data_IF_229706651778
#
_entry.id   IF_229706651778
#
_cell.length_a   1.000
_cell.length_b   1.000
_cell.length_c   1.000
_cell.angle_alpha   90.00
_cell.angle_beta   90.00
_cell.angle_gamma   90.00
#
_symmetry.space_group_name_H-M   'P 1'
#
loop_
_entity.id
_entity.type
_entity.pdbx_description
1 polymer ?
#
# COMPACT_ATOMS: atom_id res chain seq x y z
N UNK A 1 -4.69 7.78 38.76
CA UNK A 1 -5.76 7.50 37.15
C UNK A 1 -5.57 8.92 36.57
N UNK A 2 -4.70 8.33 35.47
CA UNK A 2 -5.10 9.16 34.17
C UNK A 2 -4.17 8.72 33.29
N UNK A 3 -4.89 7.43 32.18
CA UNK A 3 -4.01 6.92 31.13
C UNK A 3 -4.69 8.29 30.10
N UNK A 4 -3.51 8.94 29.18
CA UNK A 4 -3.87 9.32 28.06
C UNK A 4 -3.85 8.48 27.08
N UNK A 5 -5.16 8.25 26.19
CA UNK A 5 -4.73 7.59 25.41
C UNK A 5 -3.97 8.21 23.97
N UNK A 6 -3.02 7.96 23.77
CA UNK A 6 -2.30 9.13 22.97
C UNK A 6 -2.38 8.78 21.59
N UNK A 7 -3.42 9.25 20.79
CA UNK A 7 -3.57 8.89 19.37
C UNK A 7 -3.32 10.10 19.31
N UNK A 8 -2.43 10.13 18.17
CA UNK A 8 -1.71 11.44 16.78
C UNK A 8 -3.00 12.82 17.08
N UNK A 9 -2.66 13.67 18.08
CA UNK A 9 -3.05 15.48 17.40
C UNK A 9 -4.06 15.30 16.16
N UNK A 10 -4.58 15.44 15.64
CA UNK A 10 -5.23 16.09 14.21
C UNK A 10 -4.14 17.00 13.33
N UNK A 11 -3.30 16.42 12.67
CA UNK A 11 -1.90 17.37 12.19
C UNK A 11 -2.07 16.05 11.22
N UNK A 12 -1.30 17.03 9.47
CA UNK A 12 -0.74 16.63 8.30
C UNK A 12 0.73 15.54 8.90
N UNK A 13 0.64 14.31 8.58
CA UNK A 13 1.94 13.46 8.93
C UNK A 13 2.58 13.44 7.23
N UNK A 14 3.43 14.16 7.08
CA UNK A 14 4.10 13.71 5.85
C UNK A 14 5.58 12.96 5.66
N UNK A 15 5.06 11.81 5.28
CA UNK A 15 6.72 10.98 4.85
C UNK A 15 7.77 11.43 3.89
N UNK A 16 8.60 12.11 3.74
CA UNK A 16 9.10 12.89 2.36
C UNK A 16 9.68 11.50 1.45
N UNK A 17 10.08 11.49 0.54
CA UNK A 17 10.47 10.85 -0.75
C UNK A 17 11.85 9.92 -0.22
N UNK A 18 12.57 10.71 0.61
CA UNK A 18 14.14 10.32 1.14
C UNK A 18 13.40 9.66 2.61
N UNK A 19 12.71 9.41 3.19
CA UNK A 19 12.53 9.13 4.38
C UNK A 19 12.25 7.60 3.94
N UNK A 20 10.92 8.07 3.00
CA UNK A 20 10.39 6.52 2.03
C UNK A 20 11.42 5.71 1.84
N UNK A 21 12.99 6.50 1.17
CA UNK A 21 13.84 5.63 0.61
C UNK A 21 14.70 4.94 0.88
N UNK A 22 14.55 6.08 3.19
CA UNK A 22 15.47 5.35 4.09
C UNK A 22 14.80 3.85 4.86
N UNK A 23 13.44 3.85 4.51
CA UNK A 23 13.19 2.41 4.77
C UNK A 23 14.06 0.92 4.55
N UNK A 24 14.10 0.05 4.83
CA UNK A 24 14.92 -1.02 4.50
C UNK A 24 14.26 -2.22 5.35
N UNK A 25 13.41 -2.60 6.13
CA UNK A 25 12.99 -3.61 6.48
C UNK A 25 11.82 -3.77 6.50
N UNK A 26 11.07 -5.29 6.38
CA UNK A 26 9.61 -5.11 6.38
C UNK A 26 8.39 -4.21 7.59
N UNK A 27 9.43 -4.45 9.28
CA UNK A 27 8.75 -3.65 10.16
C UNK A 27 8.58 -2.19 9.85
N UNK A 28 9.05 -1.74 9.32
CA UNK A 28 9.21 0.05 8.83
C UNK A 28 8.48 -0.21 8.25
N UNK A 29 8.18 -1.06 7.19
CA UNK A 29 6.61 -0.90 6.21
C UNK A 29 5.82 -0.92 6.82
N UNK A 30 5.59 -2.09 7.83
CA UNK A 30 4.41 -2.37 8.41
C UNK A 30 3.50 -1.05 9.77
N UNK A 31 5.02 -0.84 10.30
CA UNK A 31 4.46 0.63 11.16
C UNK A 31 4.38 1.46 9.94
N UNK A 32 4.35 1.78 9.20
CA UNK A 32 3.99 2.81 7.99
C UNK A 32 2.30 2.44 7.76
N UNK A 33 2.34 1.61 7.53
CA UNK A 33 0.68 0.85 6.98
C UNK A 33 -0.39 0.97 8.26
N UNK A 34 0.11 0.38 9.33
CA UNK A 34 -0.16 0.79 10.50
C UNK A 34 -0.66 1.81 11.09
N UNK A 35 -0.03 2.82 10.39
CA UNK A 35 -0.12 4.78 10.67
C UNK A 35 -0.79 5.54 9.63
N UNK A 36 -0.78 4.22 8.58
CA UNK A 36 -1.67 5.35 7.71
C UNK A 36 -3.12 4.84 8.09
N UNK A 37 -3.38 3.58 8.52
CA UNK A 37 -4.90 3.02 8.35
C UNK A 37 -4.90 3.17 10.26
N UNK A 38 -4.40 4.28 10.84
CA UNK A 38 -4.10 4.53 12.40
C UNK A 38 -6.05 4.14 12.40
N UNK A 39 -6.73 5.28 11.96
CA UNK A 39 -8.11 5.03 12.40
C UNK A 39 -9.24 4.12 12.61
N UNK A 40 -8.84 3.13 11.71
CA UNK A 40 -9.38 2.02 11.57
C UNK A 40 -8.17 0.93 10.79
N UNK A 41 -7.34 0.20 11.80
CA UNK A 41 -6.46 -0.65 10.98
C UNK A 41 -6.78 -2.05 10.78
N UNK A 42 -8.17 -2.58 10.74
CA UNK A 42 -8.71 -3.47 11.06
C UNK A 42 -9.22 -3.64 9.49
N UNK A 43 -10.29 -2.61 9.41
CA UNK A 43 -11.46 -2.22 7.97
C UNK A 43 -10.41 -1.77 7.03
N UNK A 44 -9.73 -0.30 6.68
CA UNK A 44 -8.85 0.05 6.17
C UNK A 44 -7.59 -1.22 5.71
N UNK A 45 -7.11 -1.64 6.69
CA UNK A 45 -6.04 -2.62 6.66
C UNK A 45 -7.01 -3.87 5.37
N UNK A 46 -7.73 -4.46 5.60
CA UNK A 46 -8.54 -5.20 4.87
C UNK A 46 -8.93 -4.57 3.32
N UNK A 47 -9.28 -3.50 3.33
CA UNK A 47 -9.36 -2.53 1.77
C UNK A 47 -8.68 -2.89 1.25
N UNK A 48 -7.35 -2.06 1.88
CA UNK A 48 -5.72 -2.02 1.34
C UNK A 48 -5.18 -3.62 0.65
N UNK A 49 -5.28 -4.13 1.93
CA UNK A 49 -5.10 -5.40 1.40
C UNK A 49 -6.03 -6.47 -0.06
N UNK A 50 -6.97 -5.94 0.25
CA UNK A 50 -8.37 -6.68 -1.43
C UNK A 50 -8.01 -5.71 -2.66
N UNK A 51 -7.36 -4.25 -2.04
CA UNK A 51 -7.24 -3.65 -3.09
C UNK A 51 -5.68 -4.55 -3.93
N UNK A 52 -4.90 -4.68 -2.95
CA UNK A 52 -3.31 -5.18 -3.61
C UNK A 52 -3.30 -5.81 -3.89
N UNK A 53 -4.19 -7.42 -3.71
CA UNK A 53 -4.63 -8.35 -4.33
C UNK A 53 -5.21 -8.59 -5.75
N UNK A 54 -6.22 -7.49 -5.50
CA UNK A 54 -6.61 -7.08 -7.17
C UNK A 54 -5.99 -6.89 -8.19
N UNK A 55 -5.13 -6.09 -8.42
CA UNK A 55 -3.84 -5.33 -8.58
C UNK A 55 -2.58 -6.52 -8.89
N UNK A 56 -2.37 -7.16 -7.88
CA UNK A 56 -2.06 -8.42 -8.18
C UNK A 56 -2.21 -9.56 -9.15
N UNK A 57 -3.37 -10.15 -8.96
CA UNK A 57 -4.29 -11.16 -9.69
C UNK A 57 -4.54 -10.30 -10.98
N UNK A 58 -4.50 -8.86 -11.63
CA UNK A 58 -4.77 -8.34 -12.77
C UNK A 58 -3.26 -8.71 -13.37
N UNK A 59 -1.58 -8.59 -12.88
CA UNK A 59 -0.59 -8.70 -13.22
C UNK A 59 -0.61 -10.47 -13.65
N UNK A 60 -1.01 -10.92 -12.48
CA UNK A 60 -0.64 -12.40 -12.96
C UNK A 60 -1.59 -13.02 -13.90
N UNK A 61 -2.75 -12.47 -14.19
CA UNK A 61 -3.55 -12.48 -15.32
C UNK A 61 -3.17 -12.85 -16.19
N UNK A 62 -1.88 -11.35 -16.51
CA UNK A 62 -2.04 -10.74 -17.95
C UNK A 62 -0.90 -11.43 -18.19
N UNK A 63 -0.19 -12.71 -17.64
CA UNK A 63 0.65 -13.69 -18.17
C UNK A 63 1.87 -12.99 -18.68
N UNK A 64 2.63 -12.18 -18.24
CA UNK A 64 3.71 -11.16 -18.45
C UNK A 64 3.98 -10.65 -19.74
N UNK A 65 2.29 -9.99 -20.05
CA UNK A 65 2.37 -9.43 -21.54
C UNK A 65 2.42 -7.51 -21.52
N UNK A 66 3.24 -7.21 -20.69
CA UNK A 66 4.07 -6.09 -20.26
C UNK A 66 4.60 -6.04 -18.57
N UNK A 67 5.65 -5.06 -18.94
CA UNK A 67 6.11 -4.69 -17.67
C UNK A 67 6.25 -3.43 -17.33
N UNK A 68 5.82 -2.78 -16.32
CA UNK A 68 5.77 -1.29 -15.94
C UNK A 68 6.80 -0.92 -15.09
N UNK A 69 7.59 0.10 -15.43
CA UNK A 69 8.81 0.73 -14.68
C UNK A 69 8.36 2.27 -13.97
N UNK A 70 8.62 2.25 -12.49
CA UNK A 70 8.57 3.24 -11.81
C UNK A 70 7.04 3.85 -11.56
N UNK A 71 6.06 2.72 -11.47
CA UNK A 71 4.71 3.24 -11.56
C UNK A 71 4.02 2.87 -10.18
N UNK A 72 3.57 3.40 -9.85
CA UNK A 72 3.08 3.58 -8.25
C UNK A 72 1.34 3.05 -7.85
N UNK A 73 1.14 2.58 -7.03
CA UNK A 73 -0.12 2.62 -5.68
C UNK A 73 -0.54 3.38 -5.72
N UNK A 74 -1.54 4.44 -5.85
CA UNK A 74 -2.12 5.47 -5.01
C UNK A 74 -3.48 4.74 -4.17
N UNK A 75 -3.45 5.45 -2.82
CA UNK A 75 -3.99 4.36 -1.36
C UNK A 75 -4.57 5.97 -1.14
N UNK A 76 -6.29 6.27 -0.72
CA UNK A 76 -6.78 7.40 -0.37
C UNK A 76 -7.85 7.01 0.12
N UNK A 77 -8.37 7.58 1.40
CA UNK A 77 -9.69 7.43 1.74
C UNK A 77 -9.71 9.31 2.73
N UNK A 78 -11.44 9.24 2.93
CA UNK A 78 -11.09 10.29 3.63
C UNK A 78 -11.68 10.46 5.12
N UNK A 79 -10.42 10.84 6.20
CA UNK A 79 -10.24 10.88 7.62
C UNK A 79 -11.37 11.06 8.14
N UNK A 80 -12.34 12.18 7.15
CA UNK A 80 -13.66 13.14 8.34
C UNK A 80 -14.90 12.15 7.71
N UNK A 81 -15.13 11.27 7.26
CA UNK A 81 -16.17 10.48 6.83
C UNK A 81 -16.34 9.38 8.39
N UNK A 82 -17.63 9.12 8.43
CA UNK A 82 -17.95 8.58 9.38
C UNK A 82 -17.97 6.94 9.64
N UNK A 83 -17.52 6.35 8.51
CA UNK A 83 -17.01 5.38 7.57
C UNK A 83 -15.97 5.73 6.74
N UNK A 84 -14.70 5.75 6.90
CA UNK A 84 -13.57 5.91 5.50
C UNK A 84 -13.83 4.78 4.80
N UNK A 85 -13.50 4.87 3.40
CA UNK A 85 -13.24 4.05 2.63
C UNK A 85 -12.51 4.32 1.65
N UNK A 86 -11.49 2.98 1.73
CA UNK A 86 -9.96 2.99 0.81
C UNK A 86 -10.50 3.33 -0.76
N UNK A 87 -9.60 3.54 -1.21
CA UNK A 87 -9.67 3.71 -2.86
C UNK A 87 -8.36 3.31 -3.32
N UNK A 88 -8.22 2.44 -4.28
CA UNK A 88 -6.69 2.32 -4.46
C UNK A 88 -6.95 2.33 -5.98
N UNK A 89 -5.56 2.75 -6.59
CA UNK A 89 -5.53 3.11 -8.22
C UNK A 89 -3.96 2.74 -8.43
N UNK A 90 -3.67 1.85 -9.38
CA UNK A 90 -2.33 2.41 -10.22
C UNK A 90 -2.19 3.22 -11.48
N UNK A 91 -1.39 3.79 -11.23
CA UNK A 91 -0.83 5.18 -11.48
C UNK A 91 0.76 5.13 -12.24
N UNK A 92 0.58 6.17 -13.14
CA UNK A 92 2.42 6.01 -13.52
C UNK A 92 2.13 5.59 -14.31
N UNK A 93 1.54 5.04 -15.67
CA UNK A 93 2.02 4.68 -16.78
C UNK A 93 3.09 5.23 -17.97
N UNK A 94 3.59 6.19 -17.30
CA UNK A 94 4.81 6.68 -18.39
C UNK A 94 5.69 5.56 -18.98
N UNK A 95 5.68 4.29 -18.82
CA UNK A 95 6.75 3.50 -18.92
C UNK A 95 6.84 2.24 -18.93
N UNK A 96 5.72 2.01 -19.80
CA UNK A 96 5.03 0.73 -19.93
C UNK A 96 6.10 0.31 -21.33
N UNK A 97 6.59 -1.38 -21.28
CA UNK A 97 7.07 -1.57 -22.36
C UNK A 97 6.34 -3.01 -22.69
N UNK A 98 5.95 -3.33 -24.09
CA UNK A 98 5.14 -4.42 -24.26
C UNK A 98 5.70 -5.50 -24.88
N UNK A 99 7.29 -5.74 -24.57
CA UNK A 99 8.21 -6.11 -25.31
C UNK A 99 7.77 -7.61 -25.33
N UNK A 100 6.87 -8.71 -24.11
CA UNK A 100 6.77 -9.50 -24.28
C UNK A 100 7.77 -10.43 -24.13
N UNK A 101 8.77 -10.32 -23.56
CA UNK A 101 10.16 -11.19 -23.42
C UNK A 101 10.35 -11.52 -22.06
N UNK A 102 9.53 -10.80 -21.28
CA UNK A 102 9.92 -11.12 -19.72
C UNK A 102 8.63 -10.14 -18.76
N UNK A 103 7.56 -10.69 -18.36
CA UNK A 103 6.48 -10.46 -17.49
C UNK A 103 6.94 -9.70 -16.28
N UNK A 104 6.46 -8.91 -15.46
CA UNK A 104 6.65 -8.23 -14.41
C UNK A 104 7.19 -8.55 -12.90
N UNK A 105 7.77 -9.59 -13.20
CA UNK A 105 8.34 -10.05 -12.46
C UNK A 105 8.96 -9.42 -10.64
N UNK A 106 9.74 -7.64 -10.79
CA UNK A 106 9.62 -6.94 -10.12
C UNK A 106 8.51 -6.62 -9.16
N UNK A 107 7.16 -6.07 -10.28
CA UNK A 107 6.13 -6.06 -9.69
C UNK A 107 5.43 -6.97 -9.04
N UNK A 108 5.52 -7.94 -9.53
CA UNK A 108 4.52 -9.20 -8.88
C UNK A 108 4.94 -9.60 -7.77
N UNK A 109 6.39 -9.53 -7.52
CA UNK A 109 7.28 -9.83 -6.40
C UNK A 109 7.07 -8.93 -5.29
N UNK A 110 6.64 -7.35 -5.69
CA UNK A 110 6.72 -6.08 -4.64
C UNK A 110 5.01 -6.51 -4.24
N UNK A 111 4.28 -6.46 -4.77
CA UNK A 111 2.91 -6.59 -4.69
C UNK A 111 2.80 -8.16 -3.38
N UNK A 112 3.31 -9.53 -3.97
CA UNK A 112 3.20 -10.15 -3.24
C UNK A 112 3.80 -9.87 -1.69
N UNK A 113 4.98 -8.94 -1.34
CA UNK A 113 5.69 -8.43 -0.21
C UNK A 113 4.48 -7.70 1.02
N UNK A 114 3.77 -6.60 -0.29
CA UNK A 114 3.05 -5.87 0.15
C UNK A 114 1.63 -6.32 0.27
N UNK A 115 0.95 -7.27 -0.01
CA UNK A 115 0.23 -8.24 0.55
C UNK A 115 0.50 -9.08 2.03
N UNK A 116 1.72 -9.38 2.14
CA UNK A 116 2.02 -9.85 3.40
C UNK A 116 2.32 -8.51 4.26
N UNK A 117 2.43 -7.64 4.14
CA UNK A 117 2.80 -6.78 5.38
C UNK A 117 1.54 -6.44 5.48
N UNK A 118 0.32 -5.64 4.64
CA UNK A 118 -0.90 -5.62 5.42
C UNK A 118 -1.44 -7.00 5.85
N UNK A 119 -1.53 -8.06 5.81
CA UNK A 119 -1.71 -9.04 6.48
C UNK A 119 -1.05 -9.08 8.17
N UNK A 120 0.19 -8.55 7.74
CA UNK A 120 0.54 -8.16 9.44
C UNK A 120 0.25 -7.11 10.14
N UNK A 121 0.10 -6.14 9.06
CA UNK A 121 -0.27 -4.55 9.48
C UNK A 121 -1.47 -4.48 10.49
N UNK A 122 -2.82 -5.12 9.55
CA UNK A 122 -4.11 -5.36 10.17
C UNK A 122 -4.31 -6.05 11.53
N UNK A 123 -3.16 -6.93 12.04
CA UNK A 123 -3.26 -7.53 12.96
C UNK A 123 -2.36 -6.97 14.19
N UNK A 124 -3.06 -7.27 15.06
CA UNK A 124 -2.48 -6.53 16.45
C UNK A 124 -1.22 -7.36 16.82
#
# INVERSE_FOLDING_TARGET
>A
TNGAATGPSGGQWNLSKKDCAALRTPSEIITILRRFTWMDREGLGQQGLDITKKILDWFEESGGAFEIVCSSILLAFDAAEEKPQMRGKLIDFAHIDYSGTVGDAGVVRGLRNLVDYWQCARQD
#
